data_IF_302925496936
#
_entry.id   IF_302925496936
#
_cell.length_a   1.000
_cell.length_b   1.000
_cell.length_c   1.000
_cell.angle_alpha   90.00
_cell.angle_beta   90.00
_cell.angle_gamma   90.00
#
_symmetry.space_group_name_H-M   'P 1'
#
loop_
_entity.id
_entity.type
_entity.pdbx_description
1 polymer ?
#
# COMPACT_ATOMS: atom_id res chain seq x y z
N UNK A 1 -51.37 -8.53 -28.50
CA UNK A 1 -51.34 -6.91 -28.15
C UNK A 1 -50.34 -7.59 -27.16
N UNK A 2 -49.31 -6.01 -26.44
CA UNK A 2 -48.60 -5.70 -27.39
C UNK A 2 -47.27 -5.52 -26.42
N UNK A 3 -46.06 -5.84 -27.00
CA UNK A 3 -44.65 -5.62 -26.76
C UNK A 3 -44.12 -4.26 -26.50
N UNK A 4 -43.86 -4.06 -24.85
CA UNK A 4 -43.22 -2.85 -24.45
C UNK A 4 -41.69 -2.85 -24.64
N UNK A 5 -40.96 -3.02 -26.07
CA UNK A 5 -39.56 -2.63 -25.95
C UNK A 5 -38.92 -0.81 -25.69
N UNK A 6 -38.51 -0.86 -24.95
CA UNK A 6 -38.25 0.93 -24.38
C UNK A 6 -36.37 0.54 -24.75
N UNK A 7 -36.45 1.43 -25.61
CA UNK A 7 -34.90 2.01 -26.47
C UNK A 7 -33.87 2.27 -25.90
N UNK A 8 -32.63 2.14 -25.94
CA UNK A 8 -31.52 2.31 -25.18
C UNK A 8 -30.66 3.96 -26.02
N UNK A 9 -30.47 4.82 -24.87
CA UNK A 9 -30.54 6.16 -25.24
C UNK A 9 -28.77 6.54 -25.02
N UNK A 10 -28.06 6.14 -25.41
CA UNK A 10 -26.54 6.74 -25.30
C UNK A 10 -26.02 7.91 -25.45
N UNK A 11 -25.41 9.02 -24.65
CA UNK A 11 -25.15 10.29 -24.66
C UNK A 11 -23.84 10.49 -24.38
N UNK A 12 -23.09 10.59 -25.29
CA UNK A 12 -21.81 10.59 -25.25
C UNK A 12 -21.56 12.18 -25.48
N UNK A 13 -20.84 13.05 -24.67
CA UNK A 13 -20.77 14.54 -24.39
C UNK A 13 -18.92 14.71 -24.42
N UNK A 14 -18.45 14.85 -25.33
CA UNK A 14 -17.23 15.90 -25.88
C UNK A 14 -15.97 16.03 -25.11
N UNK A 15 -15.17 15.62 -25.31
CA UNK A 15 -13.47 16.41 -25.25
C UNK A 15 -13.11 17.51 -25.20
N UNK A 16 -12.41 18.17 -24.17
CA UNK A 16 -11.78 18.90 -24.58
C UNK A 16 -10.49 19.32 -24.22
N UNK A 17 -9.28 19.35 -24.97
CA UNK A 17 -8.25 19.17 -25.30
C UNK A 17 -7.48 20.94 -24.58
N UNK A 18 -6.78 20.55 -23.91
CA UNK A 18 -5.80 21.97 -23.89
C UNK A 18 -4.42 21.47 -23.28
N UNK A 19 -3.44 21.21 -24.38
CA UNK A 19 -2.12 21.27 -24.07
C UNK A 19 -1.69 22.43 -23.89
N UNK A 20 -0.48 22.79 -22.91
CA UNK A 20 0.18 23.46 -22.51
C UNK A 20 1.91 23.09 -22.06
N UNK A 21 2.64 22.77 -23.18
CA UNK A 21 3.45 22.76 -23.24
C UNK A 21 4.52 23.97 -22.94
N UNK A 22 5.07 24.05 -21.71
CA UNK A 22 6.37 24.82 -21.43
C UNK A 22 7.73 24.33 -21.50
N UNK A 23 8.53 24.32 -22.74
CA UNK A 23 9.84 24.10 -22.73
C UNK A 23 10.72 25.21 -22.69
N UNK A 24 11.67 25.29 -21.42
CA UNK A 24 12.61 26.17 -21.52
C UNK A 24 13.87 24.96 -20.79
N UNK A 25 14.92 25.62 -21.93
CA UNK A 25 15.89 25.29 -21.84
C UNK A 25 16.85 26.42 -21.52
N UNK A 26 17.75 25.88 -20.61
CA UNK A 26 19.15 26.43 -20.28
C UNK A 26 20.29 25.88 -20.08
N UNK A 27 21.13 25.80 -20.99
CA UNK A 27 22.59 25.03 -20.87
C UNK A 27 23.15 26.44 -20.60
N UNK A 28 24.62 25.17 -19.44
CA UNK A 28 25.97 25.88 -19.23
C UNK A 28 26.95 24.63 -18.70
N UNK A 29 27.61 24.27 -19.68
CA UNK A 29 28.73 23.63 -18.77
C UNK A 29 29.47 24.30 -18.39
N UNK A 30 30.08 24.41 -17.03
CA UNK A 30 31.28 25.05 -16.08
C UNK A 30 32.35 23.71 -16.36
N UNK A 31 33.20 24.18 -17.21
CA UNK A 31 34.19 23.09 -16.57
C UNK A 31 35.03 24.82 -16.71
N UNK A 32 36.07 24.10 -15.12
CA UNK A 32 37.04 24.70 -14.45
C UNK A 32 38.51 23.94 -14.62
N UNK A 33 39.35 24.94 -14.42
CA UNK A 33 40.80 24.23 -15.11
C UNK A 33 41.48 23.42 -13.91
N UNK A 34 42.17 22.32 -14.08
CA UNK A 34 43.18 22.04 -13.05
C UNK A 34 44.28 22.96 -13.73
N UNK A 35 44.71 23.24 -12.54
CA UNK A 35 46.44 23.12 -12.05
C UNK A 35 46.65 24.30 -10.73
N UNK A 36 47.44 23.18 -9.73
CA UNK A 36 48.91 24.10 -8.81
C UNK A 36 48.54 23.95 -7.73
N UNK A 37 49.57 23.06 -6.61
CA UNK A 37 50.53 23.35 -5.93
C UNK A 37 49.64 22.47 -3.98
N UNK A 38 50.35 21.56 -3.67
CA UNK A 38 49.84 21.35 -1.92
C UNK A 38 50.37 22.40 -0.79
N UNK A 39 49.22 22.77 -0.02
CA UNK A 39 48.78 23.29 0.82
C UNK A 39 48.63 22.44 1.54
N UNK A 40 49.43 21.85 2.97
CA UNK A 40 48.94 21.43 4.04
C UNK A 40 48.03 21.89 5.18
N UNK A 41 46.71 20.97 4.55
CA UNK A 41 45.93 21.46 5.88
C UNK A 41 44.93 20.20 6.52
N UNK A 42 45.34 19.65 7.33
CA UNK A 42 44.92 18.37 7.61
C UNK A 42 42.98 18.05 7.36
N UNK A 43 42.59 16.87 6.88
CA UNK A 43 41.43 16.80 6.87
C UNK A 43 40.97 16.27 8.41
N UNK A 44 40.49 17.75 8.98
CA UNK A 44 39.63 17.37 9.89
C UNK A 44 38.15 16.75 8.83
N UNK A 45 38.31 15.53 9.11
CA UNK A 45 36.95 14.52 8.27
C UNK A 45 35.44 15.35 9.34
N UNK A 46 34.96 16.24 9.23
CA UNK A 46 33.85 16.44 9.58
C UNK A 46 33.08 15.14 8.91
N UNK A 47 32.49 14.53 10.47
CA UNK A 47 31.67 13.24 10.04
C UNK A 47 30.55 14.19 9.89
N UNK A 48 30.29 13.43 8.49
CA UNK A 48 28.76 13.71 7.86
C UNK A 48 28.11 12.62 8.46
N UNK A 49 27.29 12.90 9.31
CA UNK A 49 26.73 12.22 10.07
C UNK A 49 25.40 11.60 8.77
N UNK A 50 26.23 10.30 8.71
CA UNK A 50 25.39 9.92 7.47
C UNK A 50 23.39 9.68 8.27
N UNK A 51 23.02 10.46 8.27
CA UNK A 51 21.06 10.14 8.14
C UNK A 51 21.03 9.46 6.81
N UNK A 52 21.74 7.97 7.34
CA UNK A 52 21.22 6.82 6.52
C UNK A 52 19.80 6.68 7.53
N UNK A 53 19.07 7.32 6.67
CA UNK A 53 17.67 6.60 6.97
C UNK A 53 17.92 4.66 6.38
N UNK A 54 18.21 4.02 7.53
CA UNK A 54 18.63 3.25 6.63
C UNK A 54 17.86 2.45 5.65
N UNK A 55 18.93 2.40 4.27
CA UNK A 55 18.29 1.77 2.90
C UNK A 55 17.69 0.74 2.79
N UNK A 56 16.78 0.07 3.90
CA UNK A 56 16.54 -1.12 4.19
C UNK A 56 15.01 -0.80 4.10
N UNK A 57 14.62 -2.18 3.26
CA UNK A 57 13.00 -2.16 3.17
C UNK A 57 12.76 -2.90 4.97
N UNK A 58 11.83 -2.58 5.31
CA UNK A 58 11.30 -2.20 6.74
C UNK A 58 9.73 -3.11 6.51
N UNK A 59 9.41 -3.83 6.84
CA UNK A 59 8.12 -5.02 7.48
C UNK A 59 7.77 -4.61 8.64
N UNK A 60 6.43 -3.88 8.93
CA UNK A 60 5.98 -4.10 10.26
C UNK A 60 4.71 -4.49 9.69
N UNK A 61 3.77 -4.46 11.09
CA UNK A 61 2.45 -4.95 11.15
C UNK A 61 1.41 -4.11 11.33
N UNK A 62 0.21 -4.17 11.06
CA UNK A 62 -0.70 -3.35 11.93
C UNK A 62 -1.85 -4.59 11.74
N UNK A 63 -2.16 -4.81 13.31
CA UNK A 63 -2.99 -5.08 14.18
C UNK A 63 -4.33 -4.96 14.01
N UNK A 64 -5.23 -5.29 13.42
CA UNK A 64 -6.93 -5.15 13.95
C UNK A 64 -7.98 -6.41 14.32
N UNK A 65 -8.08 -6.00 15.55
CA UNK A 65 -9.29 -7.04 16.69
C UNK A 65 -10.00 -6.60 16.29
N UNK A 66 -11.39 -7.21 16.26
CA UNK A 66 -12.76 -6.96 16.24
C UNK A 66 -13.46 -8.00 16.85
N UNK A 67 -14.47 -7.40 17.83
CA UNK A 67 -15.43 -9.01 18.12
C UNK A 67 -16.66 -8.74 17.88
N UNK A 68 -18.20 -9.03 17.87
CA UNK A 68 -19.18 -8.75 18.18
C UNK A 68 -19.95 -10.40 18.22
N UNK A 69 -21.21 -10.12 18.22
CA UNK A 69 -22.18 -11.26 18.65
C UNK A 69 -22.48 -12.68 17.62
N UNK A 70 -21.58 -12.14 16.28
CA UNK A 70 -21.65 -12.76 14.79
C UNK A 70 -20.18 -13.12 14.66
N UNK A 71 -19.24 -12.40 14.42
CA UNK A 71 -18.30 -12.41 14.44
C UNK A 71 -16.81 -11.85 15.20
N UNK A 72 -15.62 -12.66 14.90
CA UNK A 72 -14.42 -12.32 15.96
C UNK A 72 -13.25 -11.92 14.69
N UNK A 73 -12.83 -11.07 14.28
CA UNK A 73 -11.72 -10.48 13.43
C UNK A 73 -10.62 -10.72 14.07
N UNK A 74 -9.04 -11.20 13.94
CA UNK A 74 -8.17 -10.82 14.07
C UNK A 74 -6.92 -10.87 12.71
N UNK A 75 -6.67 -9.32 12.58
CA UNK A 75 -5.87 -9.27 11.29
C UNK A 75 -4.65 -8.76 11.87
N UNK A 76 -3.41 -9.61 11.35
CA UNK A 76 -2.25 -9.09 11.30
C UNK A 76 -1.85 -8.41 10.14
N UNK A 77 -1.74 -7.35 9.68
CA UNK A 77 -1.94 -6.74 8.05
C UNK A 77 -0.61 -6.41 7.64
N UNK A 78 0.37 -6.94 6.89
CA UNK A 78 1.69 -6.65 6.91
C UNK A 78 1.97 -5.17 6.03
N UNK A 79 2.95 -4.30 6.55
CA UNK A 79 3.01 -2.82 5.98
C UNK A 79 4.53 -2.99 5.47
N UNK A 80 4.92 -2.86 4.65
CA UNK A 80 6.49 -2.57 3.95
C UNK A 80 6.78 -1.28 3.82
N UNK A 81 7.58 -0.93 3.96
CA UNK A 81 7.89 0.83 4.22
C UNK A 81 9.93 0.55 3.66
N UNK A 82 10.28 1.67 3.73
CA UNK A 82 11.78 2.01 3.28
C UNK A 82 11.68 1.95 1.60
N UNK A 83 11.03 1.50 0.50
CA UNK A 83 11.36 1.44 -0.76
C UNK A 83 11.24 2.04 -1.54
N UNK A 84 12.72 2.79 -2.16
CA UNK A 84 13.01 3.60 -3.06
C UNK A 84 11.90 3.83 -4.24
N UNK A 85 10.67 2.60 -4.95
CA UNK A 85 9.66 3.33 -5.72
C UNK A 85 8.52 3.67 -4.31
N UNK A 86 8.05 4.55 -4.35
CA UNK A 86 7.29 4.66 -3.23
C UNK A 86 5.61 4.30 -3.80
N UNK A 87 5.63 4.60 -5.42
CA UNK A 87 4.00 4.69 -6.03
C UNK A 87 4.08 3.07 -5.50
N UNK A 88 4.91 2.60 -5.81
CA UNK A 88 5.03 0.77 -6.19
C UNK A 88 4.46 -0.11 -4.45
N UNK A 89 5.20 0.88 -3.92
CA UNK A 89 5.15 0.64 -1.92
C UNK A 89 4.03 0.98 -1.79
N UNK A 90 2.94 1.83 -1.77
CA UNK A 90 1.89 2.50 -1.61
C UNK A 90 0.68 1.62 -2.28
N UNK A 91 1.11 1.18 -3.69
CA UNK A 91 -0.17 0.34 -4.16
C UNK A 91 -0.17 -1.00 -3.93
N UNK A 92 1.21 -1.59 -3.41
CA UNK A 92 1.45 -3.29 -2.59
C UNK A 92 0.69 -3.46 -1.32
N UNK A 93 1.10 -2.04 -0.41
CA UNK A 93 0.36 -1.79 0.73
C UNK A 93 -1.50 -1.75 0.65
N UNK A 94 -1.62 -1.08 -0.05
CA UNK A 94 -3.19 -1.06 -0.84
C UNK A 94 -3.81 -2.37 -0.88
N UNK A 95 -3.19 -3.16 -2.14
CA UNK A 95 -3.43 -4.39 -2.09
C UNK A 95 -3.78 -5.33 -1.26
N UNK A 96 -2.70 -5.71 -0.81
CA UNK A 96 -2.43 -6.13 0.96
C UNK A 96 -3.45 -6.03 1.81
N UNK A 97 -3.87 -4.52 2.10
CA UNK A 97 -5.18 -4.08 2.86
C UNK A 97 -6.75 -4.97 2.25
N UNK A 98 -6.23 -4.70 0.79
CA UNK A 98 -7.25 -5.13 0.37
C UNK A 98 -7.99 -6.13 0.39
N UNK A 99 -6.91 -7.51 0.07
CA UNK A 99 -7.24 -8.73 0.68
C UNK A 99 -7.29 -9.30 1.51
N UNK A 100 -6.51 -8.48 2.56
CA UNK A 100 -7.34 -8.85 3.89
C UNK A 100 -8.92 -8.50 4.36
N UNK A 101 -8.61 -7.35 4.22
CA UNK A 101 -10.31 -6.84 4.37
C UNK A 101 -11.43 -8.11 3.08
N UNK A 102 -11.07 -8.24 1.97
CA UNK A 102 -12.00 -9.12 1.30
C UNK A 102 -12.62 -10.25 1.90
N UNK A 103 -11.08 -11.16 1.97
CA UNK A 103 -10.97 -12.34 3.52
C UNK A 103 -11.96 -12.13 4.58
N UNK A 104 -12.07 -10.84 5.38
CA UNK A 104 -13.14 -10.91 6.55
C UNK A 104 -14.32 -11.12 5.83
N UNK A 105 -14.73 -10.14 4.51
CA UNK A 105 -15.67 -9.59 4.27
C UNK A 105 -16.71 -10.89 3.55
N UNK A 106 -15.90 -11.49 3.61
CA UNK A 106 -16.38 -13.34 3.08
C UNK A 106 -17.11 -13.82 4.00
N UNK A 107 -16.17 -13.93 5.29
CA UNK A 107 -16.44 -14.68 6.33
C UNK A 107 -17.53 -13.74 7.27
N UNK A 108 -17.73 -12.84 7.21
CA UNK A 108 -18.43 -11.72 7.52
C UNK A 108 -20.01 -11.99 7.15
N UNK A 109 -19.89 -12.12 5.68
CA UNK A 109 -21.31 -12.20 4.82
C UNK A 109 -21.94 -13.87 5.48
N UNK A 110 -21.17 -14.89 5.70
CA UNK A 110 -21.96 -15.94 5.99
C UNK A 110 -21.72 -15.85 7.47
N UNK A 111 -21.82 -15.34 8.49
CA UNK A 111 -21.51 -15.15 9.79
C UNK A 111 -23.05 -14.25 9.58
N UNK A 112 -23.28 -13.28 8.80
CA UNK A 112 -24.33 -13.01 9.19
C UNK A 112 -25.57 -13.64 8.78
N UNK A 113 -25.46 -14.33 7.66
CA UNK A 113 -26.47 -15.00 7.12
C UNK A 113 -27.05 -16.01 8.26
N UNK A 114 -26.03 -16.66 8.73
CA UNK A 114 -25.74 -17.90 9.82
C UNK A 114 -26.80 -17.46 10.37
N UNK A 115 -26.50 -15.92 11.52
CA UNK A 115 -26.70 -15.34 12.64
C UNK A 115 -28.10 -15.06 12.48
N UNK A 116 -29.27 -14.73 11.24
CA UNK A 116 -30.21 -14.12 10.77
C UNK A 116 -31.26 -15.12 11.04
N UNK A 117 -30.32 -16.54 10.30
CA UNK A 117 -31.57 -17.75 10.35
C UNK A 117 -31.71 -18.69 11.35
N UNK A 118 -30.94 -18.31 12.36
CA UNK A 118 -31.08 -19.17 13.81
C UNK A 118 -32.38 -19.46 14.68
N UNK A 119 -32.64 -20.44 15.28
CA UNK A 119 -33.40 -20.59 16.39
C UNK A 119 -32.89 -19.65 17.32
N UNK A 120 -33.91 -18.61 17.54
CA UNK A 120 -33.18 -17.31 19.05
C UNK A 120 -33.46 -18.39 20.28
N UNK A 121 -33.53 -19.79 20.58
CA UNK A 121 -33.37 -19.92 21.57
C UNK A 121 -31.84 -20.89 21.76
N UNK A 122 -31.42 -20.50 20.34
CA UNK A 122 -30.12 -21.38 20.31
C UNK A 122 -28.77 -21.02 20.58
N UNK A 123 -27.63 -21.54 21.30
CA UNK A 123 -26.67 -20.83 21.46
C UNK A 123 -25.84 -20.20 20.65
N UNK A 124 -25.92 -18.83 19.69
CA UNK A 124 -24.85 -18.83 18.63
C UNK A 124 -23.06 -18.85 18.75
N UNK A 125 -22.93 -19.40 18.31
CA UNK A 125 -20.88 -19.40 18.15
C UNK A 125 -20.31 -18.39 17.11
N UNK A 126 -20.19 -16.99 17.47
CA UNK A 126 -19.33 -16.67 16.76
C UNK A 126 -18.06 -16.81 15.38
N UNK A 127 -17.78 -16.40 14.33
CA UNK A 127 -17.05 -17.17 13.35
C UNK A 127 -15.53 -16.55 13.61
N UNK A 128 -14.89 -16.82 13.13
CA UNK A 128 -13.58 -16.48 13.19
C UNK A 128 -12.93 -15.91 11.89
N UNK A 129 -12.50 -14.72 11.90
CA UNK A 129 -11.56 -14.70 10.63
C UNK A 129 -10.41 -13.97 11.58
N UNK A 130 -9.56 -14.70 10.66
CA UNK A 130 -7.90 -14.20 10.94
C UNK A 130 -7.13 -14.57 9.85
N UNK A 131 -6.49 -13.45 9.62
CA UNK A 131 -5.46 -13.16 8.51
C UNK A 131 -3.76 -13.15 9.33
N UNK A 132 -3.31 -13.55 9.11
CA UNK A 132 -1.34 -13.46 9.38
C UNK A 132 -0.73 -13.78 8.39
N UNK A 133 0.55 -13.28 8.90
CA UNK A 133 1.56 -13.21 7.94
C UNK A 133 2.66 -13.44 8.69
N UNK A 134 3.76 -14.53 7.82
CA UNK A 134 5.05 -14.84 8.15
C UNK A 134 6.28 -14.06 7.47
N UNK A 135 7.27 -13.51 8.05
CA UNK A 135 8.36 -13.00 7.39
C UNK A 135 9.54 -14.26 6.42
N UNK A 136 9.23 -14.73 5.48
CA UNK A 136 10.33 -16.06 5.42
C UNK A 136 12.09 -15.58 5.11
N UNK A 137 12.01 -14.51 4.56
CA UNK A 137 13.37 -13.76 3.96
C UNK A 137 13.31 -12.43 3.80
N UNK A 138 14.49 -11.27 4.60
CA UNK A 138 14.83 -10.13 4.64
C UNK A 138 16.08 -9.99 3.40
N UNK A 139 16.68 -10.94 2.69
CA UNK A 139 17.54 -10.79 1.89
C UNK A 139 18.89 -10.79 2.49
N UNK A 140 18.62 -10.61 4.04
CA UNK A 140 20.38 -10.32 4.49
C UNK A 140 20.41 -11.89 4.82
N UNK A 141 22.41 -12.14 4.36
CA UNK A 141 23.06 -13.14 4.22
C UNK A 141 22.67 -14.03 5.73
N UNK A 142 21.72 -14.24 6.79
CA UNK A 142 21.82 -14.28 8.31
C UNK A 142 20.69 -15.19 7.92
N UNK A 143 21.04 -16.65 7.78
CA UNK A 143 20.93 -17.66 8.53
C UNK A 143 21.54 -17.57 10.10
#
# INVERSE_FOLDING_TARGET
MNNHRSKRIATTISAAVLSAALILTASTPMTFAAATAPSAQEPSVAQVADKQASDRVHLTSKNVTKSNAQLKTDLDVPVISGMKDTSYQNALNANIAARANAAVDAIAKQAAEAYASRDSSDVFWPFEAAVKFELISDGSAAN
#
